data_IF_477833637199
#
_entry.id   IF_477833637199
#
_cell.length_a   1.000
_cell.length_b   1.000
_cell.length_c   1.000
_cell.angle_alpha   90.00
_cell.angle_beta   90.00
_cell.angle_gamma   90.00
#
_symmetry.space_group_name_H-M   'P 1'
#
loop_
_entity.id
_entity.type
_entity.pdbx_description
1 polymer ?
#
# COMPACT_ATOMS: atom_id res chain seq x y z
N UNK A 1 3.48 1.15 -1.82
CA UNK A 1 2.59 2.46 -2.59
C UNK A 1 3.32 2.80 -3.93
N UNK A 2 2.77 3.25 -5.16
CA UNK A 2 3.77 3.91 -6.51
C UNK A 2 3.25 5.48 -6.04
N UNK A 3 4.18 6.02 -6.97
CA UNK A 3 4.08 7.19 -7.59
C UNK A 3 3.32 7.49 -8.49
N UNK A 4 2.51 7.17 -9.10
CA UNK A 4 1.82 7.50 -10.36
C UNK A 4 0.26 7.80 -10.34
N UNK A 5 0.07 8.54 -8.70
CA UNK A 5 -0.99 9.34 -8.95
C UNK A 5 -1.14 10.55 -9.42
N UNK A 6 -2.52 10.03 -10.33
CA UNK A 6 -3.17 11.53 -11.38
C UNK A 6 -4.69 11.23 -11.50
N UNK A 7 -5.26 12.47 -11.74
CA UNK A 7 -6.73 12.56 -12.42
C UNK A 7 -5.93 12.57 -14.02
N UNK A 8 -6.91 11.11 -14.58
CA UNK A 8 -6.76 11.11 -15.98
C UNK A 8 -7.89 12.11 -16.87
N UNK A 9 -7.86 12.05 -17.83
CA UNK A 9 -8.52 12.59 -18.91
C UNK A 9 -10.17 11.69 -18.86
N UNK A 10 -10.92 12.77 -18.48
CA UNK A 10 -12.15 12.60 -18.17
C UNK A 10 -12.59 12.33 -16.59
N UNK A 11 -11.67 13.16 -15.92
CA UNK A 11 -11.43 13.19 -14.15
C UNK A 11 -11.70 12.03 -13.24
N UNK A 12 -11.01 10.86 -13.73
CA UNK A 12 -10.89 9.85 -13.07
C UNK A 12 -9.84 9.61 -12.01
N UNK A 13 -9.44 9.97 -10.82
CA UNK A 13 -8.29 9.46 -10.43
C UNK A 13 -7.59 8.09 -9.80
N UNK A 14 -6.56 8.07 -10.31
CA UNK A 14 -5.75 7.22 -10.40
C UNK A 14 -4.54 7.13 -10.09
N UNK A 15 -4.14 5.60 -9.04
CA UNK A 15 -3.17 4.94 -9.01
C UNK A 15 -3.13 3.68 -9.14
N UNK A 16 -1.84 2.92 -9.19
CA UNK A 16 -1.48 1.57 -9.68
C UNK A 16 -1.53 0.70 -8.50
N UNK A 17 -1.02 0.95 -7.33
CA UNK A 17 -1.13 0.56 -5.49
C UNK A 17 -1.33 1.27 -4.72
N UNK A 18 -2.30 1.63 -3.90
CA UNK A 18 -2.55 2.60 -3.02
C UNK A 18 -1.12 2.21 -1.92
N UNK A 19 -0.79 1.17 -1.75
CA UNK A 19 0.11 0.29 -0.67
C UNK A 19 -0.65 -0.48 0.09
N UNK A 20 0.24 -0.80 1.40
CA UNK A 20 -0.29 -1.65 2.84
C UNK A 20 -0.28 -0.75 4.06
N UNK A 21 -1.29 -1.20 4.53
CA UNK A 21 -1.60 -0.64 6.00
C UNK A 21 -0.93 -1.73 7.17
N UNK A 22 -0.01 -1.87 7.62
CA UNK A 22 0.62 -3.10 8.57
C UNK A 22 1.97 -2.83 8.49
N UNK A 23 2.72 -3.65 9.35
CA UNK A 23 4.23 -3.71 9.76
C UNK A 23 5.07 -3.08 8.67
N UNK A 24 5.91 -2.67 8.59
CA UNK A 24 6.79 -1.97 8.12
C UNK A 24 7.94 -2.39 7.55
N UNK A 25 8.29 -3.29 8.76
CA UNK A 25 9.98 -3.97 8.49
C UNK A 25 9.35 -5.68 8.33
N UNK A 26 8.88 -5.64 7.16
CA UNK A 26 8.17 -7.11 6.52
C UNK A 26 8.24 -7.84 5.49
N UNK A 27 8.46 -8.51 5.21
CA UNK A 27 8.05 -8.65 3.25
C UNK A 27 7.09 -9.35 2.82
N UNK A 28 5.88 -8.02 2.80
CA UNK A 28 4.30 -8.27 2.48
C UNK A 28 3.72 -8.03 3.54
N UNK A 29 3.76 -7.83 5.00
CA UNK A 29 3.35 -8.37 5.68
C UNK A 29 3.34 -8.99 6.78
N UNK A 30 4.73 -10.14 6.37
CA UNK A 30 5.38 -11.85 6.62
C UNK A 30 6.35 -11.47 7.56
N UNK A 31 6.30 -12.27 8.37
CA UNK A 31 8.03 -12.51 9.26
C UNK A 31 9.08 -12.64 8.08
N UNK A 32 9.87 -11.59 8.10
CA UNK A 32 10.73 -11.72 7.24
C UNK A 32 11.71 -13.22 6.76
N UNK A 33 12.27 -13.59 7.69
CA UNK A 33 12.70 -14.85 8.56
C UNK A 33 12.36 -16.07 7.55
N UNK A 34 10.46 -16.28 7.70
CA UNK A 34 10.09 -17.12 7.13
C UNK A 34 10.04 -17.11 5.80
N UNK A 35 9.57 -15.95 4.68
CA UNK A 35 9.63 -15.99 3.72
C UNK A 35 11.74 -15.75 2.91
N UNK A 36 12.54 -15.43 4.18
CA UNK A 36 13.75 -16.08 3.27
C UNK A 36 13.55 -17.68 3.47
N UNK A 37 13.88 -18.65 4.42
CA UNK A 37 13.45 -20.09 4.28
C UNK A 37 12.76 -20.68 3.23
N UNK A 38 11.84 -20.15 2.80
CA UNK A 38 10.64 -20.18 2.16
C UNK A 38 11.36 -20.30 0.28
N UNK A 39 12.23 -18.41 0.06
CA UNK A 39 12.52 -18.67 -0.60
C UNK A 39 13.99 -19.77 -1.52
N UNK A 40 14.94 -19.94 -0.23
CA UNK A 40 15.92 -20.31 -0.48
C UNK A 40 15.57 -21.94 -0.07
N UNK A 41 14.96 -22.69 0.63
CA UNK A 41 14.63 -24.16 0.44
C UNK A 41 13.46 -24.46 -0.73
N UNK A 42 12.64 -23.37 -1.07
CA UNK A 42 11.73 -23.88 -1.78
C UNK A 42 10.56 -24.56 -1.03
N UNK A 43 10.07 -25.05 0.45
CA UNK A 43 9.46 -25.77 1.01
C UNK A 43 8.42 -24.93 1.52
N UNK A 44 7.03 -25.32 1.39
CA UNK A 44 6.10 -24.98 2.07
C UNK A 44 6.64 -24.56 3.17
N UNK A 45 6.14 -23.31 3.96
CA UNK A 45 6.10 -22.88 5.31
C UNK A 45 4.64 -22.28 5.69
N UNK A 46 4.36 -22.03 6.94
CA UNK A 46 3.84 -21.54 7.46
C UNK A 46 3.45 -19.73 7.29
N UNK A 47 2.93 -19.16 6.98
CA UNK A 47 3.10 -17.74 7.36
C UNK A 47 2.50 -16.42 8.26
N UNK A 48 3.52 -16.08 8.97
CA UNK A 48 3.27 -15.65 10.06
C UNK A 48 3.28 -13.82 9.93
N UNK A 49 2.33 -13.33 10.51
CA UNK A 49 2.25 -11.78 10.61
C UNK A 49 3.40 -11.27 11.21
N UNK A 50 4.12 -10.26 10.69
CA UNK A 50 5.52 -9.77 11.44
C UNK A 50 4.93 -8.48 12.64
N UNK A 51 5.80 -8.19 13.53
CA UNK A 51 5.25 -7.49 14.91
C UNK A 51 6.20 -6.20 14.45
N UNK A 52 5.63 -5.29 15.09
CA UNK A 52 6.58 -3.93 15.44
C UNK A 52 5.70 -2.51 14.56
N UNK A 53 6.45 -1.71 14.39
CA UNK A 53 6.03 -0.63 14.12
C UNK A 53 5.43 -0.70 12.41
N UNK A 54 3.96 0.06 12.34
CA UNK A 54 3.37 -0.13 11.37
C UNK A 54 3.17 0.99 10.61
N UNK A 55 3.13 0.95 9.10
CA UNK A 55 2.73 2.47 8.25
C UNK A 55 1.49 1.92 7.56
N UNK A 56 0.66 3.69 7.78
CA UNK A 56 -0.45 3.41 6.96
C UNK A 56 -0.38 3.99 5.61
N UNK A 57 -0.71 3.59 4.67
CA UNK A 57 -0.94 4.58 3.26
C UNK A 57 -2.14 4.04 2.77
N UNK A 58 -2.29 5.00 2.20
CA UNK A 58 -3.33 5.80 1.93
C UNK A 58 -3.75 6.74 0.80
N UNK A 59 -5.02 7.31 -0.15
CA UNK A 59 -4.96 8.14 -0.72
C UNK A 59 -6.13 8.97 -0.47
N UNK A 60 -6.14 10.47 -0.83
CA UNK A 60 -7.39 11.44 -0.54
C UNK A 60 -7.47 11.76 -2.08
N UNK A 61 -8.90 11.71 -2.54
CA UNK A 61 -9.21 12.39 -3.59
C UNK A 61 -10.37 13.26 -3.04
N UNK A 62 -10.34 14.55 -3.96
CA UNK A 62 -10.86 15.45 -3.54
C UNK A 62 -11.98 15.30 -5.28
N UNK A 63 -13.07 15.10 -5.05
CA UNK A 63 -14.29 15.22 -5.74
C UNK A 63 -14.89 16.25 -6.09
N UNK A 64 -15.21 17.26 -7.37
CA UNK A 64 -16.42 17.82 -7.94
C UNK A 64 -17.79 17.10 -7.83
N UNK A 65 -18.57 17.61 -6.78
CA UNK A 65 -20.41 17.04 -6.81
C UNK A 65 -21.09 17.26 -7.18
N UNK A 66 -20.86 18.60 -8.67
CA UNK A 66 -21.59 18.63 -9.91
C UNK A 66 -21.01 17.74 -10.94
N UNK A 67 -20.28 17.23 -10.88
CA UNK A 67 -19.71 16.60 -12.01
C UNK A 67 -19.30 15.36 -11.85
N UNK A 68 -19.32 15.08 -10.90
CA UNK A 68 -18.56 13.29 -10.11
C UNK A 68 -17.29 13.39 -10.81
N UNK A 69 -16.70 13.94 -11.06
CA UNK A 69 -15.12 13.99 -11.56
C UNK A 69 -13.79 14.32 -10.75
N UNK A 70 -12.90 13.49 -10.34
CA UNK A 70 -12.07 14.02 -9.16
C UNK A 70 -11.11 15.33 -9.87
N UNK A 71 -11.22 16.43 -8.54
CA UNK A 71 -10.23 17.43 -8.63
C UNK A 71 -8.53 17.20 -8.35
N UNK A 72 -8.33 16.59 -7.76
CA UNK A 72 -7.23 16.11 -6.93
C UNK A 72 -7.22 14.91 -6.53
N UNK A 73 -5.97 13.92 -6.89
CA UNK A 73 -5.37 12.83 -5.71
C UNK A 73 -4.02 13.27 -5.70
N UNK A 74 -4.44 12.84 -3.97
CA UNK A 74 -2.74 13.06 -3.09
C UNK A 74 -2.57 11.77 -2.15
N UNK A 75 -1.53 10.94 -2.26
CA UNK A 75 -0.62 9.75 -1.48
C UNK A 75 -0.79 10.23 -0.10
N UNK A 76 -0.78 9.19 0.71
CA UNK A 76 -0.60 9.71 2.45
C UNK A 76 0.17 8.39 2.66
N UNK A 77 1.26 8.56 3.65
CA UNK A 77 2.08 7.49 4.24
C UNK A 77 2.22 8.27 5.70
N UNK A 78 1.86 7.25 6.68
CA UNK A 78 1.36 7.53 7.91
C UNK A 78 2.43 6.86 8.69
N UNK A 79 3.51 7.13 9.45
CA UNK A 79 4.27 6.07 10.36
C UNK A 79 3.53 6.03 11.65
N UNK A 80 3.60 4.76 12.52
CA UNK A 80 2.88 4.49 13.43
C UNK A 80 3.91 3.49 14.54
N UNK A 81 4.41 4.00 15.83
CA UNK A 81 5.78 3.40 16.19
C UNK A 81 4.51 2.74 17.55
#
# INVERSE_FOLDING_TARGET
>A
QTADESVLPGGTAYITDVGMTGPVNSVIGVESGIIFERFLSQIPVRFEVAHGPALLCAVIVDIDEATGGARSIERVQLSHS
#
